data_IF_037641116819
#
_entry.id   IF_037641116819
#
_cell.length_a   1.000
_cell.length_b   1.000
_cell.length_c   1.000
_cell.angle_alpha   90.00
_cell.angle_beta   90.00
_cell.angle_gamma   90.00
#
_symmetry.space_group_name_H-M   'P 1'
#
loop_
_entity.id
_entity.type
_entity.pdbx_description
1 polymer ?
#
# COMPACT_ATOMS: atom_id res chain seq x y z
N UNK A 1 1.95 -10.19 -19.36
CA UNK A 1 3.04 -9.46 -18.27
C UNK A 1 1.82 -9.39 -17.17
N UNK A 2 2.16 -9.85 -15.56
CA UNK A 2 1.36 -9.56 -14.94
C UNK A 2 1.28 -7.99 -14.16
N UNK A 3 0.05 -7.74 -13.46
CA UNK A 3 -0.36 -6.38 -12.98
C UNK A 3 -0.97 -6.41 -11.21
N UNK A 4 -0.77 -5.80 -10.66
CA UNK A 4 -1.36 -5.44 -9.17
C UNK A 4 -1.97 -4.66 -9.02
N UNK A 5 -2.89 -4.76 -8.73
CA UNK A 5 -3.73 -3.43 -8.18
C UNK A 5 -3.90 -3.42 -6.54
N UNK A 6 -3.43 -1.98 -5.73
CA UNK A 6 -3.66 -1.88 -4.26
C UNK A 6 -4.33 -1.01 -3.83
N UNK A 7 -5.35 -1.06 -2.83
CA UNK A 7 -6.09 0.40 -2.47
C UNK A 7 -5.75 0.41 -1.35
N UNK A 8 -5.82 2.11 -0.90
CA UNK A 8 -5.06 2.21 0.24
C UNK A 8 -6.51 3.06 0.71
N UNK A 9 -7.16 2.84 1.91
CA UNK A 9 -8.53 3.54 2.74
C UNK A 9 -7.85 4.18 3.76
N UNK A 10 -8.01 5.67 3.51
CA UNK A 10 -7.37 6.15 4.75
C UNK A 10 -8.45 7.57 5.35
N UNK A 11 -9.75 8.02 4.15
CA UNK A 11 -10.51 8.50 5.01
C UNK A 11 -11.83 8.41 4.89
N UNK A 12 -12.80 9.16 5.17
CA UNK A 12 -14.14 8.55 5.16
C UNK A 12 -14.68 8.23 4.07
N UNK A 13 -14.31 9.92 3.30
CA UNK A 13 -14.98 9.95 1.79
C UNK A 13 -14.93 8.55 1.32
N UNK A 14 -13.67 8.24 0.81
CA UNK A 14 -12.59 6.95 0.58
C UNK A 14 -13.16 5.60 1.35
N UNK A 15 -13.71 5.40 2.32
CA UNK A 15 -14.21 4.44 3.03
C UNK A 15 -15.58 3.84 2.91
N UNK A 16 -16.19 5.09 2.66
CA UNK A 16 -17.94 5.27 2.03
C UNK A 16 -17.86 5.15 -0.01
N UNK A 17 -18.01 6.34 -0.03
CA UNK A 17 -18.48 7.07 -1.62
C UNK A 17 -17.31 5.89 -2.89
N UNK A 18 -16.18 6.16 -1.64
CA UNK A 18 -14.92 5.79 -2.20
C UNK A 18 -14.92 4.54 -3.02
N UNK A 19 -15.03 3.71 -1.99
CA UNK A 19 -15.26 2.06 -1.70
C UNK A 19 -16.26 1.80 -2.74
N UNK A 20 -17.27 2.03 -2.80
CA UNK A 20 -18.91 1.70 -3.10
C UNK A 20 -18.44 2.17 -4.65
N UNK A 21 -17.30 3.50 -5.05
CA UNK A 21 -17.52 3.19 -6.87
C UNK A 21 -16.20 2.60 -7.46
N UNK A 22 -15.38 1.47 -6.60
CA UNK A 22 -14.21 0.99 -6.80
C UNK A 22 -14.71 -0.13 -6.90
N UNK A 23 -15.29 -0.92 -5.71
CA UNK A 23 -15.94 -2.47 -5.81
C UNK A 23 -16.75 -2.71 -7.24
N UNK A 24 -17.51 -1.58 -7.24
CA UNK A 24 -18.59 -1.87 -8.65
C UNK A 24 -17.22 -2.18 -10.35
N UNK A 25 -16.77 -1.08 -9.83
CA UNK A 25 -15.55 -1.29 -10.84
C UNK A 25 -15.18 -2.58 -11.27
N UNK A 26 -14.52 -3.10 -9.92
CA UNK A 26 -13.20 -3.90 -10.00
C UNK A 26 -14.30 -4.82 -10.39
N UNK A 27 -15.31 -5.42 -9.92
CA UNK A 27 -16.99 -6.36 -10.23
C UNK A 27 -16.60 -6.35 -11.13
N UNK A 28 -17.31 -4.66 -12.06
CA UNK A 28 -17.70 -5.39 -13.75
C UNK A 28 -16.42 -5.67 -14.21
N UNK A 29 -15.37 -5.25 -14.29
CA UNK A 29 -13.86 -5.87 -14.66
C UNK A 29 -13.71 -7.40 -14.35
N UNK A 30 -14.44 -7.85 -13.13
CA UNK A 30 -14.12 -9.30 -12.85
C UNK A 30 -12.30 -9.18 -12.24
N UNK A 31 -12.32 -8.34 -11.88
CA UNK A 31 -10.79 -8.39 -11.41
C UNK A 31 -10.92 -8.22 -9.48
N UNK A 32 -9.66 -9.28 -9.06
CA UNK A 32 -9.42 -8.97 -7.65
C UNK A 32 -8.36 -8.19 -7.46
N UNK A 33 -8.57 -7.33 -6.09
CA UNK A 33 -7.08 -6.18 -5.72
C UNK A 33 -7.23 -6.64 -4.07
N UNK A 34 -6.20 -5.81 -3.69
CA UNK A 34 -5.91 -5.80 -2.55
C UNK A 34 -5.90 -4.19 -1.93
N UNK A 35 -6.80 -4.50 -0.77
CA UNK A 35 -7.25 -2.97 0.56
C UNK A 35 -6.26 -3.21 1.35
N UNK A 36 -5.68 -1.99 1.48
CA UNK A 36 -5.08 -1.61 3.04
C UNK A 36 -5.87 -0.52 3.94
N UNK A 37 -6.32 -0.93 4.93
CA UNK A 37 -7.46 -0.21 5.50
C UNK A 37 -6.62 0.37 7.04
N UNK A 38 -6.81 1.62 6.66
CA UNK A 38 -6.53 2.56 8.34
C UNK A 38 -8.26 2.15 8.98
N UNK A 39 -8.01 1.98 10.68
CA UNK A 39 -9.18 1.83 11.16
C UNK A 39 -9.11 3.16 12.03
N UNK A 40 -8.11 4.11 12.31
CA UNK A 40 -8.04 5.30 12.85
C UNK A 40 -8.98 6.53 12.42
N UNK A 41 -8.29 7.69 12.76
CA UNK A 41 -9.28 8.97 12.35
C UNK A 41 -8.76 9.25 10.76
N UNK A 42 -10.00 9.21 9.91
CA UNK A 42 -10.02 10.13 8.59
C UNK A 42 -9.22 11.02 8.13
N UNK A 43 -8.39 10.88 7.04
CA UNK A 43 -6.94 12.01 6.91
C UNK A 43 -7.78 13.35 6.71
N UNK A 44 -8.91 13.09 6.03
CA UNK A 44 -10.06 14.13 5.87
C UNK A 44 -10.77 14.65 6.73
N UNK A 45 -10.56 14.23 8.29
CA UNK A 45 -11.20 14.63 9.03
C UNK A 45 -10.24 15.62 9.91
N UNK A 46 -10.85 17.14 10.04
CA UNK A 46 -10.08 18.17 10.82
C UNK A 46 -9.58 18.30 12.02
N UNK A 47 -9.12 18.67 12.36
CA UNK A 47 -7.91 18.09 13.45
C UNK A 47 -8.93 17.91 14.64
N UNK A 48 -10.43 18.87 14.95
CA UNK A 48 -10.94 18.72 15.96
C UNK A 48 -11.74 17.41 15.57
N UNK A 49 -12.32 17.27 14.30
CA UNK A 49 -13.29 16.35 14.78
C UNK A 49 -12.27 14.99 14.79
N UNK A 50 -11.15 14.68 14.45
CA UNK A 50 -9.99 13.75 14.70
C UNK A 50 -10.36 12.45 16.24
N UNK A 51 -11.22 13.35 17.21
CA UNK A 51 -11.37 13.07 18.42
C UNK A 51 -12.78 12.54 18.87
N UNK A 52 -13.58 12.69 18.08
CA UNK A 52 -14.17 12.02 18.04
C UNK A 52 -14.55 10.23 17.09
N UNK A 53 -15.15 9.43 17.73
CA UNK A 53 -15.19 7.70 17.15
C UNK A 53 -15.69 7.69 15.90
N UNK A 54 -16.95 8.92 15.40
CA UNK A 54 -17.68 8.81 14.40
C UNK A 54 -16.66 9.15 13.40
N UNK A 55 -14.91 9.83 13.14
CA UNK A 55 -14.62 10.29 12.41
C UNK A 55 -13.29 9.26 11.92
N UNK A 56 -13.73 8.05 13.00
CA UNK A 56 -12.71 6.90 12.64
C UNK A 56 -13.06 5.89 11.73
N UNK A 57 -12.57 5.23 10.62
CA UNK A 57 -13.01 4.58 9.75
C UNK A 57 -13.48 3.18 10.00
N UNK A 58 -13.51 3.15 11.14
CA UNK A 58 -13.94 2.02 12.29
C UNK A 58 -15.14 2.25 12.17
N UNK A 59 -16.10 3.27 12.19
CA UNK A 59 -17.02 3.50 12.13
C UNK A 59 -18.18 3.47 11.49
N UNK A 60 -17.32 2.84 10.11
CA UNK A 60 -17.24 2.19 8.44
C UNK A 60 -17.46 0.56 8.08
N UNK A 61 -17.14 0.24 9.70
CA UNK A 61 -16.20 -0.95 9.15
C UNK A 61 -17.49 -2.14 8.75
N UNK A 62 -18.51 -1.94 8.44
CA UNK A 62 -19.14 -3.10 7.57
C UNK A 62 -19.29 -2.99 6.22
N UNK A 63 -18.13 -1.65 6.09
CA UNK A 63 -18.52 -2.05 4.07
C UNK A 63 -16.91 -2.70 4.06
N UNK A 64 -16.39 -2.96 5.29
CA UNK A 64 -14.71 -4.00 4.62
C UNK A 64 -15.01 -5.22 4.80
N UNK A 65 -16.10 -5.48 5.36
CA UNK A 65 -16.47 -7.22 5.57
C UNK A 65 -17.54 -7.43 4.27
N UNK A 66 -17.61 -5.96 3.36
CA UNK A 66 -18.00 -6.15 1.97
C UNK A 66 -17.29 -6.61 1.35
N UNK A 67 -15.77 -5.90 0.78
CA UNK A 67 -14.57 -6.10 0.46
C UNK A 67 -14.30 -7.71 0.26
N UNK A 68 -14.00 -7.91 1.74
CA UNK A 68 -13.65 -9.66 1.62
C UNK A 68 -14.66 -10.47 1.20
N UNK A 69 -16.01 -10.42 1.43
CA UNK A 69 -17.57 -11.00 0.33
C UNK A 69 -17.18 -11.13 -1.32
N UNK A 70 -16.73 -9.94 -1.53
CA UNK A 70 -16.91 -9.44 -2.98
C UNK A 70 -15.25 -10.05 -3.23
N UNK A 71 -14.27 -10.98 -2.94
CA UNK A 71 -13.23 -11.30 -3.16
C UNK A 71 -12.48 -10.66 -3.02
N UNK A 72 -12.14 -9.49 -2.36
CA UNK A 72 -10.74 -8.96 -2.05
C UNK A 72 -10.34 -9.26 -0.99
N UNK A 73 -8.90 -8.64 -1.20
CA UNK A 73 -7.75 -9.21 -0.14
C UNK A 73 -7.99 -7.94 0.47
N UNK A 74 -7.65 -8.03 2.19
CA UNK A 74 -7.76 -7.11 3.09
C UNK A 74 -6.27 -7.08 4.15
N UNK A 75 -5.80 -6.04 4.11
CA UNK A 75 -4.48 -5.35 4.95
C UNK A 75 -4.62 -4.60 5.59
N UNK A 76 -3.46 -4.21 6.57
CA UNK A 76 -3.71 -3.27 7.84
C UNK A 76 -3.07 -2.03 6.96
N UNK A 77 -3.37 -0.98 7.58
CA UNK A 77 -2.98 0.32 7.58
C UNK A 77 -2.32 1.05 8.93
N UNK A 78 -1.71 2.19 8.64
CA UNK A 78 -1.15 2.78 9.80
C UNK A 78 -2.63 3.16 11.10
N UNK A 79 -2.58 2.95 11.99
CA UNK A 79 -3.80 3.85 12.42
C UNK A 79 -4.48 5.53 12.63
N UNK A 80 -3.32 6.32 12.83
CA UNK A 80 -3.57 7.41 12.26
C UNK A 80 -2.46 7.78 11.31
N UNK A 81 -3.08 7.63 9.85
CA UNK A 81 -2.38 8.09 8.63
C UNK A 81 -1.82 9.49 8.62
N UNK A 82 -2.36 10.31 8.87
CA UNK A 82 -1.93 11.66 9.07
C UNK A 82 -0.60 11.92 10.03
N UNK A 83 -0.34 11.29 11.11
CA UNK A 83 0.19 11.53 12.17
C UNK A 83 1.67 10.54 11.45
N UNK A 84 1.16 9.50 10.76
CA UNK A 84 2.45 8.35 10.55
C UNK A 84 2.96 9.12 9.23
N UNK A 85 2.19 9.60 8.09
CA UNK A 85 3.11 10.78 6.67
C UNK A 85 3.62 11.43 7.07
N UNK A 86 3.67 12.26 8.93
CA UNK A 86 4.52 13.44 8.85
C UNK A 86 5.37 12.95 10.13
N UNK A 87 5.53 11.62 10.84
CA UNK A 87 6.21 11.17 11.81
C UNK A 87 6.91 10.09 11.37
N UNK A 88 6.82 9.11 10.82
CA UNK A 88 7.12 7.96 10.75
C UNK A 88 8.78 7.88 10.44
N UNK A 89 9.35 8.50 9.61
CA UNK A 89 10.42 8.22 9.18
C UNK A 89 11.23 8.98 10.34
N UNK A 90 11.00 9.57 10.92
CA UNK A 90 11.67 10.17 12.07
C UNK A 90 11.49 9.88 13.33
N UNK A 91 10.22 8.98 13.95
CA UNK A 91 9.93 8.49 15.08
C UNK A 91 10.45 7.54 15.41
N UNK A 92 10.27 7.46 16.90
CA UNK A 92 11.39 6.47 17.19
C UNK A 92 10.69 4.99 17.95
N UNK A 93 11.44 4.18 18.74
CA UNK A 93 10.36 2.51 18.62
C UNK A 93 9.33 3.00 19.47
N UNK A 94 9.16 3.69 20.36
CA UNK A 94 8.24 3.57 21.25
C UNK A 94 6.90 4.48 20.85
N UNK A 95 7.02 5.76 19.86
CA UNK A 95 6.07 5.84 18.90
C UNK A 95 5.77 4.97 17.91
N UNK A 96 6.55 4.05 17.21
CA UNK A 96 5.98 3.56 16.52
C UNK A 96 5.20 2.26 16.92
N UNK A 97 5.55 1.71 18.49
CA UNK A 97 5.05 0.46 18.18
C UNK A 97 3.48 1.44 19.20
N UNK A 98 3.38 2.71 19.36
CA UNK A 98 2.16 2.93 19.84
C UNK A 98 1.33 2.49 18.98
N UNK A 99 1.85 3.09 17.65
CA UNK A 99 0.76 3.63 16.34
C UNK A 99 0.66 2.14 15.62
N UNK A 100 1.53 1.04 15.87
CA UNK A 100 1.42 -0.56 15.47
C UNK A 100 0.44 -1.18 16.16
N UNK A 101 0.61 -0.90 17.85
CA UNK A 101 -0.75 -1.49 18.68
C UNK A 101 -1.60 -1.04 18.33
N UNK A 102 -2.25 -0.04 18.10
CA UNK A 102 -3.42 0.84 18.22
C UNK A 102 -3.96 0.06 16.61
N UNK A 103 -3.40 0.26 15.52
CA UNK A 103 -3.75 -0.59 14.45
C UNK A 103 -4.45 -1.95 14.79
N UNK A 104 -3.01 -2.73 15.09
CA UNK A 104 -3.60 -4.21 15.62
C UNK A 104 -4.46 -4.34 16.35
N UNK A 105 -4.74 -3.75 17.47
CA UNK A 105 -5.73 -4.11 18.67
C UNK A 105 -7.19 -3.80 17.84
N UNK A 106 -7.55 -2.52 16.91
CA UNK A 106 -8.51 -2.47 16.11
C UNK A 106 -8.86 -3.46 15.33
N UNK A 107 -7.97 -3.73 14.18
CA UNK A 107 -8.06 -4.57 13.52
C UNK A 107 -8.51 -6.01 14.34
N UNK A 108 -7.59 -6.40 14.96
CA UNK A 108 -8.34 -8.16 16.16
C UNK A 108 -9.65 -8.09 16.13
N UNK A 109 -10.04 -6.85 17.01
CA UNK A 109 -11.43 -6.48 17.47
C UNK A 109 -12.18 -6.25 16.65
N UNK A 110 -12.32 -5.88 15.30
CA UNK A 110 -12.87 -5.71 14.14
C UNK A 110 -12.86 -7.33 13.23
N UNK A 111 -11.92 -8.08 13.00
CA UNK A 111 -12.09 -9.20 12.10
C UNK A 111 -12.03 -10.47 12.77
N UNK A 112 -11.28 -10.46 14.20
CA UNK A 112 -10.95 -11.49 14.99
C UNK A 112 -10.55 -12.36 14.19
N UNK A 113 -9.23 -11.98 14.14
CA UNK A 113 -8.20 -12.69 13.47
C UNK A 113 -6.17 -11.64 12.90
N UNK A 114 -5.78 -12.17 12.85
CA UNK A 114 -4.37 -11.12 13.24
C UNK A 114 -4.31 -10.84 11.57
N UNK A 115 -3.87 -9.59 11.11
CA UNK A 115 -3.78 -9.20 9.42
C UNK A 115 -2.98 -10.05 9.11
N UNK A 116 -2.73 -10.22 7.92
CA UNK A 116 -1.98 -10.94 6.88
C UNK A 116 -0.83 -9.90 6.12
N UNK A 117 -0.99 -8.62 6.30
CA UNK A 117 -0.38 -7.83 5.23
C UNK A 117 -0.43 -6.26 6.02
N UNK A 118 0.76 -5.58 5.43
CA UNK A 118 0.65 -4.16 6.11
C UNK A 118 1.12 -3.71 4.68
N UNK A 119 0.71 -1.97 4.89
CA UNK A 119 1.25 -0.62 4.11
C UNK A 119 1.04 0.91 4.15
N UNK A 120 2.05 0.69 4.60
CA UNK A 120 2.92 2.26 4.87
C UNK A 120 1.94 3.16 4.38
N UNK A 121 1.26 4.48 5.10
CA UNK A 121 0.90 5.62 4.83
C UNK A 121 1.96 6.12 3.71
N UNK A 122 2.11 6.80 2.26
CA UNK A 122 2.98 7.45 2.01
C UNK A 122 4.30 7.56 1.46
N UNK A 123 4.64 5.79 1.83
CA UNK A 123 5.96 5.32 1.73
C UNK A 123 6.45 5.60 3.04
N UNK A 124 6.24 6.82 4.27
CA UNK A 124 7.18 6.65 5.30
C UNK A 124 7.61 5.57 6.12
N UNK A 125 8.34 5.03 6.22
CA UNK A 125 8.68 4.23 6.94
C UNK A 125 10.14 4.44 7.92
N UNK A 126 10.22 3.49 8.99
CA UNK A 126 11.65 3.80 9.68
C UNK A 126 11.74 2.38 10.14
N UNK A 127 12.61 1.75 10.73
CA UNK A 127 13.26 0.43 11.02
C UNK A 127 12.35 -0.29 11.80
N UNK A 128 12.53 0.49 12.77
CA UNK A 128 11.16 -0.36 13.93
C UNK A 128 9.55 -1.20 13.44
N UNK A 129 9.45 -0.20 12.18
CA UNK A 129 8.53 -0.86 11.69
C UNK A 129 8.35 -2.25 10.91
N UNK A 130 9.88 -2.13 10.34
CA UNK A 130 9.97 -3.96 9.71
C UNK A 130 10.04 -4.87 10.65
N UNK A 131 10.67 -4.74 12.37
CA UNK A 131 10.62 -5.13 13.31
C UNK A 131 9.43 -5.61 13.64
N UNK A 132 8.52 -4.78 13.81
CA UNK A 132 6.73 -5.14 14.22
C UNK A 132 6.22 -6.06 13.61
N UNK A 133 6.85 -5.63 11.74
CA UNK A 133 6.28 -6.44 10.61
C UNK A 133 6.15 -7.93 11.08
N UNK A 134 7.80 -8.18 11.01
CA UNK A 134 8.20 -9.42 11.29
C UNK A 134 7.74 -10.51 12.41
N UNK A 135 7.68 -9.65 13.58
CA UNK A 135 7.07 -9.96 15.06
C UNK A 135 5.98 -10.43 14.86
N UNK A 136 4.98 -9.77 14.15
CA UNK A 136 3.23 -10.30 14.12
C UNK A 136 3.26 -11.20 13.05
N UNK A 137 4.29 -11.64 12.15
CA UNK A 137 4.32 -12.79 12.09
C UNK A 137 3.61 -12.75 10.10
N UNK A 138 3.43 -11.47 9.60
CA UNK A 138 2.76 -10.88 8.37
C UNK A 138 3.54 -11.85 7.31
N UNK A 139 2.50 -11.85 6.22
CA UNK A 139 3.29 -13.06 5.48
C UNK A 139 3.53 -11.97 4.05
N UNK A 140 3.49 -10.64 3.96
CA UNK A 140 3.93 -9.95 3.17
C UNK A 140 3.77 -8.40 3.87
N UNK A 141 4.46 -6.99 3.63
CA UNK A 141 4.19 -5.92 3.71
C UNK A 141 4.20 -5.36 1.85
N UNK A 142 3.76 -3.81 2.24
CA UNK A 142 4.13 -3.21 0.71
C UNK A 142 4.28 -1.65 1.09
N UNK A 143 5.28 -1.70 1.97
CA UNK A 143 5.93 0.07 2.45
C UNK A 143 6.39 0.73 1.80
N UNK A 144 6.88 0.74 0.50
CA UNK A 144 8.24 1.31 -0.42
C UNK A 144 8.02 1.12 -1.46
N UNK A 145 8.71 2.23 -1.90
CA UNK A 145 8.90 2.30 -3.92
C UNK A 145 9.96 1.10 -4.09
N UNK A 146 9.75 0.36 -5.28
CA UNK A 146 11.04 -0.39 -5.79
C UNK A 146 10.52 -1.23 -7.19
N UNK A 147 11.60 -2.49 -6.97
CA UNK A 147 10.99 -3.23 -8.61
C UNK A 147 10.84 -4.41 -8.35
N UNK A 148 11.16 -5.17 -7.35
CA UNK A 148 10.96 -6.82 -6.86
C UNK A 148 10.61 -6.99 -5.40
N UNK A 149 10.24 -8.24 -5.67
CA UNK A 149 10.00 -8.49 -3.68
C UNK A 149 11.62 -8.69 -3.19
N UNK A 150 11.29 -8.09 -1.99
CA UNK A 150 12.95 -8.20 -1.35
C UNK A 150 12.80 -8.47 0.22
N UNK A 151 13.83 -8.43 0.99
CA UNK A 151 13.70 -8.69 2.47
C UNK A 151 14.27 -7.15 2.50
N UNK A 152 13.59 -6.98 3.81
CA UNK A 152 14.11 -4.94 3.81
C UNK A 152 15.52 -5.61 5.33
N UNK A 153 16.65 -4.36 4.80
CA UNK A 153 17.40 -3.80 5.64
C UNK A 153 17.24 -2.35 5.77
N UNK A 154 17.59 -2.00 7.50
CA UNK A 154 17.00 -0.63 7.76
C UNK A 154 17.94 -0.41 8.75
N UNK A 155 18.69 0.61 8.53
CA UNK A 155 19.68 0.93 10.33
C UNK A 155 20.63 -0.35 11.01
N UNK A 156 20.70 -1.74 10.14
CA UNK A 156 21.25 -2.48 10.77
C UNK A 156 19.98 -3.46 11.12
N UNK A 157 18.47 -3.01 11.06
CA UNK A 157 17.38 -3.80 11.43
C UNK A 157 17.69 -4.79 9.49
N UNK A 158 17.33 -5.76 10.17
CA UNK A 158 16.94 -6.99 8.79
C UNK A 158 15.82 -7.95 9.32
N UNK A 159 14.85 -7.63 8.70
CA UNK A 159 13.61 -8.36 8.65
C UNK A 159 13.01 -9.85 7.57
N UNK A 160 12.61 -10.41 7.67
CA UNK A 160 12.31 -11.61 7.05
C UNK A 160 11.08 -11.36 6.86
N UNK A 161 10.12 -10.85 6.86
CA UNK A 161 8.84 -10.27 6.19
C UNK A 161 8.76 -9.27 4.67
N UNK A 162 8.54 -10.30 3.88
CA UNK A 162 8.72 -9.97 2.36
C UNK A 162 8.32 -8.60 1.94
N UNK A 163 8.79 -7.41 1.54
CA UNK A 163 8.69 -6.48 1.20
C UNK A 163 8.00 -6.45 -0.49
N UNK A 164 6.32 -6.22 -0.56
CA UNK A 164 6.31 -6.26 -2.06
C UNK A 164 6.16 -4.66 -2.54
N UNK A 165 7.16 -4.44 -3.35
CA UNK A 165 7.14 -2.78 -3.29
C UNK A 165 6.18 -2.34 -4.28
N UNK A 166 5.59 -0.77 -4.22
CA UNK A 166 4.71 -0.08 -5.55
C UNK A 166 5.94 0.12 -6.89
N UNK A 167 5.68 -0.67 -7.72
CA UNK A 167 6.84 -0.11 -9.10
C UNK A 167 5.97 0.97 -9.90
N UNK A 168 4.99 1.54 -9.57
CA UNK A 168 4.82 2.65 -10.72
C UNK A 168 4.42 3.83 -9.62
N UNK A 169 4.70 4.33 -10.24
CA UNK A 169 4.77 6.03 -9.48
C UNK A 169 3.19 6.60 -9.13
N UNK A 170 3.16 6.78 -7.65
CA UNK A 170 1.84 7.02 -7.26
C UNK A 170 1.36 8.28 -7.88
N UNK A 171 0.19 8.58 -8.13
CA UNK A 171 -0.29 9.85 -8.80
C UNK A 171 -0.55 11.24 -8.16
N UNK A 172 -0.11 11.21 -6.57
CA UNK A 172 0.41 11.99 -6.55
C UNK A 172 1.44 12.81 -6.54
N UNK A 173 2.43 11.64 -6.62
CA UNK A 173 4.22 12.20 -7.23
C UNK A 173 3.73 12.75 -8.86
N UNK A 174 2.77 12.35 -10.10
CA UNK A 174 2.77 12.29 -11.09
C UNK A 174 1.89 14.17 -10.96
N UNK A 175 0.93 14.03 -9.69
CA UNK A 175 0.27 15.29 -10.23
C UNK A 175 1.10 17.17 -9.76
N UNK A 176 2.11 16.31 -8.65
CA UNK A 176 2.89 17.35 -7.97
C UNK A 176 3.98 17.97 -9.22
N UNK A 177 4.67 17.01 -10.13
CA UNK A 177 5.38 17.26 -10.94
C UNK A 177 4.84 18.63 -11.91
N UNK A 178 3.49 18.66 -12.13
CA UNK A 178 3.18 19.66 -13.14
C UNK A 178 2.93 19.63 -14.58
N UNK A 179 3.92 18.50 -15.01
CA UNK A 179 4.34 17.99 -16.46
C UNK A 179 3.25 17.63 -16.91
N UNK A 180 1.83 16.49 -16.36
CA UNK A 180 1.27 15.86 -16.86
C UNK A 180 -0.09 16.75 -16.77
N UNK A 181 -1.10 16.79 -17.51
CA UNK A 181 -2.18 16.87 -17.95
C UNK A 181 -3.20 16.10 -16.61
N UNK A 182 -4.47 15.99 -15.53
CA UNK A 182 -4.98 14.94 -15.30
C UNK A 182 -5.66 14.10 -16.62
N UNK A 183 -6.19 14.77 -17.07
CA UNK A 183 -6.63 13.65 -18.73
C UNK A 183 -5.64 12.75 -19.06
N UNK A 184 -4.23 13.17 -19.35
CA UNK A 184 -3.02 12.12 -19.76
C UNK A 184 -2.40 11.52 -19.00
N UNK A 185 -2.80 11.46 -17.61
CA UNK A 185 -2.14 10.78 -16.36
C UNK A 185 -2.00 9.46 -16.60
N UNK A 186 -3.23 8.66 -16.93
CA UNK A 186 -3.48 7.65 -17.34
C UNK A 186 -2.52 6.67 -18.46
N UNK A 187 -2.06 7.78 -19.73
CA UNK A 187 -1.22 6.99 -20.67
C UNK A 187 0.35 7.16 -20.40
N UNK A 188 0.37 7.99 -19.50
CA UNK A 188 1.98 8.27 -18.43
C UNK A 188 2.02 6.53 -17.97
N UNK A 189 1.33 6.98 -17.10
CA UNK A 189 1.38 5.45 -16.20
C UNK A 189 1.82 4.18 -17.20
N UNK A 190 0.35 4.59 -18.12
CA UNK A 190 0.61 2.68 -18.83
C UNK A 190 1.85 2.64 -19.54
N UNK A 191 2.76 3.79 -19.89
CA UNK A 191 4.02 3.83 -20.93
C UNK A 191 5.04 3.44 -19.58
N UNK A 192 4.60 3.91 -18.38
CA UNK A 192 5.43 3.58 -17.44
C UNK A 192 5.31 2.04 -16.68
N UNK A 193 4.47 1.59 -17.35
CA UNK A 193 4.17 0.49 -16.98
C UNK A 193 4.40 -1.18 -17.91
N UNK A 194 5.13 -0.84 -19.04
CA UNK A 194 5.57 -1.12 -19.96
C UNK A 194 6.93 -2.19 -20.03
N UNK A 195 7.53 -1.67 -19.05
CA UNK A 195 8.79 -2.01 -18.14
C UNK A 195 8.28 -3.60 -17.35
N UNK A 196 9.35 -4.50 -17.92
CA UNK A 196 8.95 -5.86 -17.74
C UNK A 196 9.67 -6.09 -16.29
N UNK A 197 8.99 -6.67 -15.74
CA UNK A 197 9.31 -6.35 -14.19
C UNK A 197 9.35 -8.04 -13.27
N UNK A 198 9.63 -8.65 -12.96
CA UNK A 198 9.74 -10.39 -12.54
C UNK A 198 8.62 -10.80 -12.10
N UNK A 199 8.09 -9.53 -11.21
CA UNK A 199 6.75 -10.03 -10.20
C UNK A 199 5.87 -8.95 -10.41
N UNK A 200 5.89 -8.61 -11.94
CA UNK A 200 4.45 -7.81 -12.99
C UNK A 200 4.97 -6.05 -12.20
N UNK A 201 3.93 -5.85 -12.14
CA UNK A 201 3.97 -4.08 -11.93
C UNK A 201 2.70 -4.21 -10.76
N UNK A 202 3.03 -3.50 -9.79
CA UNK A 202 2.13 -2.51 -8.75
C UNK A 202 2.12 -1.43 -8.89
N UNK A 203 0.06 -1.10 -8.93
CA UNK A 203 1.02 0.26 -8.67
C UNK A 203 -0.79 0.51 -7.29
N UNK A 204 -0.25 1.35 -6.69
CA UNK A 204 -1.25 1.85 -5.57
C UNK A 204 -2.32 3.05 -5.93
N UNK A 205 -3.51 3.05 -5.29
CA UNK A 205 -4.33 4.04 -5.67
C UNK A 205 -5.08 4.62 -4.24
N UNK A 206 -5.31 5.79 -3.47
CA UNK A 206 -6.54 5.69 -2.94
C UNK A 206 -7.77 5.33 -3.26
N UNK A 207 -8.75 4.93 -2.36
CA UNK A 207 -9.86 4.91 -2.19
C UNK A 207 -10.96 6.44 -2.62
N UNK A 208 -10.10 7.15 -3.04
CA UNK A 208 -10.67 8.05 -3.04
C UNK A 208 -10.73 8.77 -4.48
N UNK A 209 -9.69 7.85 -5.59
CA UNK A 209 -8.78 8.21 -7.15
C UNK A 209 -10.51 8.15 -7.31
N UNK A 210 -10.13 8.73 -8.47
CA UNK A 210 -11.32 9.15 -9.74
C UNK A 210 -11.03 7.71 -10.65
N UNK A 211 -12.49 6.93 -10.52
CA UNK A 211 -13.03 5.63 -11.07
C UNK A 211 -12.77 5.73 -12.48
N UNK A 212 -12.68 7.21 -13.10
CA UNK A 212 -12.43 6.95 -14.47
C UNK A 212 -11.22 6.30 -14.77
N UNK A 213 -10.36 7.32 -14.34
CA UNK A 213 -9.07 6.83 -14.25
C UNK A 213 -8.58 5.54 -14.40
N UNK A 214 -8.83 4.88 -13.00
CA UNK A 214 -8.91 3.80 -12.66
C UNK A 214 -9.24 2.80 -13.79
N UNK A 215 -10.23 2.75 -13.99
CA UNK A 215 -11.03 2.13 -15.23
C UNK A 215 -10.39 2.22 -16.46
N UNK A 216 -9.62 3.45 -16.98
CA UNK A 216 -8.57 3.55 -18.04
C UNK A 216 -7.09 2.57 -18.07
N UNK A 217 -7.61 2.77 -17.06
CA UNK A 217 -6.06 1.85 -17.00
C UNK A 217 -6.22 0.38 -16.91
N UNK A 218 -7.10 -0.42 -16.30
CA UNK A 218 -7.86 -1.58 -16.17
C UNK A 218 -8.26 -1.49 -17.72
N UNK A 219 -8.93 -1.08 -18.34
CA UNK A 219 -9.09 -1.37 -19.89
C UNK A 219 -7.90 -1.39 -20.89
N UNK A 220 -6.77 -0.44 -20.95
CA UNK A 220 -5.50 -0.42 -21.31
C UNK A 220 -4.96 -1.61 -20.91
N UNK A 221 -4.55 -1.92 -19.68
CA UNK A 221 -4.22 -3.60 -19.44
C UNK A 221 -4.49 -4.58 -19.90
N UNK A 222 -6.46 -4.53 -19.93
CA UNK A 222 -7.07 -5.32 -20.10
C UNK A 222 -6.07 -5.88 -21.62
N UNK A 223 -6.95 -4.69 -22.90
CA UNK A 223 -5.97 -4.71 -24.28
C UNK A 223 -4.79 -4.78 -24.45
N UNK A 224 -3.72 -5.22 -22.90
CA UNK A 224 -2.20 -5.76 -23.19
C UNK A 224 -2.35 -6.77 -22.83
N UNK A 225 -3.57 -7.54 -22.66
CA UNK A 225 -3.36 -9.18 -22.17
C UNK A 225 -2.42 -9.16 -21.01
N UNK A 226 -2.96 -8.58 -20.29
CA UNK A 226 -2.28 -8.52 -18.57
C UNK A 226 -2.72 -9.11 -17.83
N UNK A 227 -2.46 -10.21 -16.97
CA UNK A 227 -3.10 -10.85 -15.80
C UNK A 227 -2.94 -10.20 -14.50
N UNK A 228 -4.47 -9.60 -14.08
CA UNK A 228 -4.46 -9.39 -12.87
C UNK A 228 -3.76 -9.85 -11.69
N UNK A 229 -3.32 -9.58 -10.90
CA UNK A 229 -3.27 -10.82 -9.17
C UNK A 229 -3.40 -9.99 -8.35
N UNK A 230 -3.81 -10.32 -7.10
CA UNK A 230 -3.60 -9.92 -6.22
C UNK A 230 -1.77 -9.97 -5.14
N UNK A 231 -2.12 -8.93 -4.62
CA UNK A 231 -0.39 -9.50 -3.49
C UNK A 231 -0.41 -10.75 -2.82
N UNK A 232 -1.23 -10.89 -1.95
CA UNK A 232 -1.07 -12.45 -1.99
C UNK A 232 -0.96 -13.41 -2.78
N UNK A 233 -0.81 -13.35 -4.00
CA UNK A 233 -0.98 -14.52 -5.14
C UNK A 233 0.91 -13.93 -5.49
N UNK A 234 1.10 -12.85 -5.08
CA UNK A 234 2.75 -12.24 -5.75
C UNK A 234 3.65 -12.68 -4.74
N UNK A 235 2.47 -12.72 -3.51
CA UNK A 235 3.69 -13.17 -2.40
C UNK A 235 4.10 -14.94 -2.17
N UNK A 236 3.04 -15.21 -2.45
CA UNK A 236 2.70 -16.49 -3.10
C UNK A 236 4.00 -17.31 -4.04
N UNK A 237 3.99 -16.52 -5.02
CA UNK A 237 4.96 -16.60 -5.93
C UNK A 237 6.03 -15.69 -6.10
N UNK A 238 6.45 -15.15 -4.87
CA UNK A 238 7.77 -14.60 -4.60
C UNK A 238 8.61 -15.69 -3.82
N UNK A 239 7.84 -16.40 -2.77
CA UNK A 239 8.02 -17.15 -1.67
C UNK A 239 8.90 -18.55 -2.59
N UNK A 240 8.54 -18.58 -3.81
CA UNK A 240 9.55 -20.14 -4.63
C UNK A 240 10.48 -19.04 -5.33
N UNK A 241 10.77 -17.91 -5.13
CA UNK A 241 12.24 -17.61 -5.82
C UNK A 241 12.87 -17.17 -4.85
N UNK A 242 14.42 -16.59 -4.86
CA UNK A 242 15.61 -16.52 -4.54
C UNK A 242 15.18 -14.79 -4.03
N UNK A 243 14.49 -14.82 -2.66
CA UNK A 243 14.36 -13.17 -2.32
C UNK A 243 15.36 -12.83 -1.53
N UNK A 244 16.07 -11.30 -2.22
CA UNK A 244 17.04 -10.92 -1.70
C UNK A 244 17.27 -10.04 -0.74
N UNK A 245 18.04 -10.20 0.08
CA UNK A 245 18.17 -8.58 1.40
C UNK A 245 18.65 -7.41 0.37
N UNK A 246 17.70 -5.93 0.30
CA UNK A 246 17.54 -4.93 -0.04
C UNK A 246 18.03 -3.64 0.85
N UNK A 247 19.13 -2.72 0.78
CA UNK A 247 18.43 -1.46 1.90
C UNK A 247 17.74 -0.96 1.60
N UNK A 248 16.92 -0.20 2.64
CA UNK A 248 15.90 0.67 2.38
C UNK A 248 16.44 2.18 2.69
N UNK A 249 16.56 2.61 1.36
CA UNK A 249 16.81 4.16 1.09
C UNK A 249 15.81 5.19 1.39
N UNK A 250 15.67 6.40 1.35
CA UNK A 250 15.12 7.50 0.69
C UNK A 250 15.43 8.34 -0.19
N UNK A 251 14.59 8.30 -0.81
CA UNK A 251 14.49 8.60 -2.77
C UNK A 251 13.23 9.95 -2.45
N UNK A 252 13.29 11.13 -3.15
CA UNK A 252 13.01 12.30 -3.14
C UNK A 252 12.49 12.68 -4.73
N UNK A 253 10.83 12.80 -4.20
CA UNK A 253 9.74 12.36 -5.08
C UNK A 253 9.62 13.43 -5.44
N UNK A 254 10.57 14.25 -6.54
CA UNK A 254 10.16 15.59 -7.27
C UNK A 254 9.47 16.63 -6.25
N UNK A 255 8.23 16.66 -6.51
CA UNK A 255 7.89 18.30 -5.50
C UNK A 255 6.97 17.39 -4.88
N UNK A 256 6.82 15.77 -4.78
CA UNK A 256 5.85 14.89 -3.69
C UNK A 256 6.64 14.61 -2.45
N UNK A 257 7.95 15.00 -2.15
CA UNK A 257 8.42 14.61 -0.91
C UNK A 257 9.43 13.96 -0.96
N UNK A 258 10.05 12.69 0.24
CA UNK A 258 10.59 12.03 0.50
C UNK A 258 9.61 10.88 0.57
N UNK A 259 10.24 9.60 -0.16
CA UNK A 259 9.51 8.16 0.03
C UNK A 259 10.30 6.90 0.31
N UNK A 260 9.91 6.34 1.13
CA UNK A 260 11.24 4.97 0.97
C UNK A 260 11.17 4.40 -0.16
N UNK A 261 12.27 3.44 -0.35
CA UNK A 261 12.69 2.83 -1.59
C UNK A 261 13.94 1.98 -1.17
N UNK A 262 13.57 0.81 -2.32
CA UNK A 262 14.19 -0.65 -2.50
C UNK A 262 15.54 0.22 -2.85
N UNK A 263 16.38 0.07 -2.22
CA UNK A 263 17.71 0.32 -2.76
C UNK A 263 18.99 -0.79 -3.31
N UNK A 264 20.38 -0.52 -3.22
CA UNK A 264 21.32 -1.38 -3.38
C UNK A 264 20.94 -2.99 -2.73
N UNK A 265 21.04 -4.19 -3.52
CA UNK A 265 21.06 -5.05 -2.77
C UNK A 265 22.42 -5.66 -1.70
N UNK A 266 21.84 -6.02 -0.48
CA UNK A 266 22.92 -6.55 0.31
C UNK A 266 24.29 -7.31 -0.29
N UNK A 267 25.22 -7.19 -0.08
CA UNK A 267 26.18 -8.37 -0.55
C UNK A 267 25.98 -9.32 0.46
N UNK A 268 25.79 -10.78 -0.69
CA UNK A 268 25.69 -12.20 0.14
C UNK A 268 26.75 -12.19 0.98
N UNK A 269 26.36 -12.47 2.09
CA UNK A 269 26.80 -13.02 3.41
C UNK A 269 26.89 -14.44 3.64
N UNK A 270 27.66 -14.93 2.51
CA UNK A 270 27.78 -16.08 2.82
C UNK A 270 29.29 -16.88 3.31
N UNK A 271 29.12 -16.83 4.61
CA UNK A 271 29.91 -17.40 4.79
C UNK A 271 29.66 -18.57 5.86
#
# INVERSE_FOLDING_TARGET
MRTTISVIVETVSGATTGLERLLALFSAYEISVTFFISLGPGRDSGFFRRLTASNHLLAHADIFRVIEKAGHDLGMAPWDTSAWASMAAHADREWTRTQWKRALESWQDLFNVNPASHAATDFQVNPWLFEFEQQAGLAFASDVLGKSPFFPVMQSIESHCVQLPVTLAPLSVLRATNKFQESTLHEELFASSQKILPAGQHWRISADENPVLVEKMIVMWKGSSREFLTLPAVAEAAAESDIRQHKVGWDQQEDAGWAATQSLACADRRR
#
